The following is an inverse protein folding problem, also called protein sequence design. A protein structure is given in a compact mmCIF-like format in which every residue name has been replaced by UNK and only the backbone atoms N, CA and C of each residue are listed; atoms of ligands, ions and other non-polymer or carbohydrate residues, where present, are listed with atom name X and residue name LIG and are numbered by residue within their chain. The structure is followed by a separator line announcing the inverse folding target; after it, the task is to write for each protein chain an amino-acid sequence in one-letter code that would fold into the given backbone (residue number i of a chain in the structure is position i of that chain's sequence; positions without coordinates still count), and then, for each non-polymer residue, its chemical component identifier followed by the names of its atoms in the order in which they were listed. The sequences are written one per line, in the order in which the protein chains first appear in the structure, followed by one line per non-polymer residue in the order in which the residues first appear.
data_IF_288898962097
#
_entry.id   IF_288898962097
#
_cell.length_a   1.000
_cell.length_b   1.000
_cell.length_c   1.000
_cell.angle_alpha   90.00
_cell.angle_beta   90.00
_cell.angle_gamma   90.00
#
_symmetry.space_group_name_H-M   'P 1'
#
loop_
_entity.id
_entity.type
_entity.pdbx_description
1 polymer ?
#
# COMPACT_ATOMS: atom_id res chain seq x y z
N UNK A 1 -8.66 -1.64 -15.54
CA UNK A 1 -8.33 -0.16 -15.55
C UNK A 1 -7.42 -0.68 -14.64
N UNK A 2 -6.06 -1.21 -14.79
CA UNK A 2 -4.92 -1.33 -13.32
C UNK A 2 -4.10 0.60 -13.34
N UNK A 3 -4.90 0.57 -11.96
CA UNK A 3 -3.82 1.80 -11.50
C UNK A 3 -2.63 1.61 -11.48
N UNK A 4 -2.26 1.76 -11.85
CA UNK A 4 -0.44 1.64 -11.40
C UNK A 4 -0.10 2.52 -10.50
N UNK A 5 -0.09 2.47 -9.09
CA UNK A 5 0.18 2.52 -8.09
C UNK A 5 1.83 2.57 -7.94
N UNK A 6 2.43 3.19 -8.68
CA UNK A 6 4.15 2.97 -8.39
C UNK A 6 4.50 3.72 -6.79
N UNK A 7 4.50 3.20 -5.92
CA UNK A 7 4.98 3.65 -4.97
C UNK A 7 6.72 4.15 -5.29
N UNK A 8 6.65 4.67 -5.91
CA UNK A 8 8.55 4.31 -6.01
C UNK A 8 8.96 5.96 -5.20
N UNK A 9 10.15 5.69 -4.67
CA UNK A 9 11.33 6.51 -4.12
C UNK A 9 11.22 7.02 -3.09
N UNK A 10 10.35 7.67 -2.05
CA UNK A 10 10.03 8.43 -0.63
C UNK A 10 8.53 8.40 0.01
N UNK A 11 8.92 7.18 0.55
CA UNK A 11 8.32 6.68 1.80
C UNK A 11 9.84 6.45 2.84
N UNK A 12 10.15 7.61 3.16
CA UNK A 12 11.71 7.53 3.57
C UNK A 12 11.24 8.23 5.24
N UNK A 13 9.71 7.57 5.69
CA UNK A 13 9.54 7.60 7.50
C UNK A 13 10.30 6.73 7.81
N UNK A 14 10.66 6.79 9.69
CA UNK A 14 12.03 6.05 10.04
C UNK A 14 10.41 5.02 10.74
N UNK A 15 9.04 5.82 10.85
CA UNK A 15 8.03 5.32 11.42
C UNK A 15 7.39 4.51 10.51
N UNK A 16 7.42 4.08 9.10
CA UNK A 16 6.58 3.69 8.64
C UNK A 16 5.77 2.58 8.41
N UNK A 17 6.74 1.12 9.12
CA UNK A 17 6.14 0.27 9.97
C UNK A 17 6.73 0.06 11.17
N UNK A 18 6.11 -0.43 11.91
CA UNK A 18 6.62 -0.76 13.13
C UNK A 18 7.69 -2.21 13.13
N UNK A 19 8.78 -2.60 14.06
CA UNK A 19 8.95 -3.66 13.89
C UNK A 19 8.22 -5.23 13.60
N UNK A 20 7.10 -5.02 14.32
CA UNK A 20 6.15 -6.21 14.16
C UNK A 20 5.30 -6.13 12.92
N UNK A 21 5.26 -5.25 12.30
CA UNK A 21 4.67 -4.66 10.99
C UNK A 21 5.59 -5.10 9.79
N UNK A 22 6.66 -5.11 9.96
CA UNK A 22 7.85 -5.77 9.44
C UNK A 22 7.92 -6.58 9.38
N UNK A 23 7.63 -6.94 10.08
CA UNK A 23 8.11 -8.53 10.48
C UNK A 23 6.84 -9.69 9.55
N UNK A 24 5.47 -9.14 9.71
CA UNK A 24 4.45 -9.88 9.16
C UNK A 24 4.23 -9.38 7.74
N UNK A 25 5.24 -8.37 7.18
CA UNK A 25 5.38 -7.80 5.85
C UNK A 25 6.36 -9.10 4.96
N UNK A 26 7.64 -8.90 6.19
CA UNK A 26 8.52 -10.13 5.25
C UNK A 26 7.95 -11.55 5.05
N UNK A 27 7.39 -12.15 6.07
CA UNK A 27 6.96 -12.66 6.31
C UNK A 27 6.30 -13.44 4.78
N UNK A 28 5.16 -12.92 4.59
CA UNK A 28 4.44 -12.67 3.59
C UNK A 28 4.61 -12.51 2.46
N UNK A 29 5.83 -11.55 2.07
CA UNK A 29 6.54 -11.40 0.95
C UNK A 29 7.64 -12.32 1.11
N UNK A 30 8.42 -12.93 1.60
CA UNK A 30 9.70 -13.64 1.38
C UNK A 30 9.82 -15.27 1.48
N UNK A 31 9.07 -15.09 2.89
CA UNK A 31 8.60 -17.22 3.24
C UNK A 31 7.34 -17.29 1.97
N UNK A 32 6.81 -16.17 1.57
CA UNK A 32 5.52 -16.60 0.71
C UNK A 32 4.24 -16.85 1.05
N UNK A 33 4.33 -16.61 2.41
CA UNK A 33 2.94 -17.28 3.26
C UNK A 33 1.98 -15.97 2.96
N UNK A 34 1.17 -15.76 2.15
CA UNK A 34 0.77 -14.70 1.08
C UNK A 34 -1.27 -15.14 1.26
N UNK A 35 -1.44 -15.89 2.94
CA UNK A 35 -2.61 -16.03 3.32
C UNK A 35 -3.22 -14.54 4.11
N UNK A 36 -2.28 -13.65 4.62
CA UNK A 36 -3.29 -12.55 5.39
C UNK A 36 -2.09 -11.22 4.83
N UNK A 37 -2.42 -10.23 5.13
CA UNK A 37 -1.73 -8.75 4.56
C UNK A 37 -1.84 -7.88 6.08
N UNK A 38 -1.05 -6.51 5.67
CA UNK A 38 -0.79 -5.89 6.80
C UNK A 38 -2.59 -5.06 6.50
N UNK A 39 -3.40 -4.76 7.54
CA UNK A 39 -4.19 -4.15 7.69
C UNK A 39 -3.90 -2.84 7.95
N UNK A 40 -3.96 -1.71 7.07
CA UNK A 40 -3.16 -0.62 7.35
C UNK A 40 -4.77 0.62 6.82
N UNK A 41 -4.67 1.52 8.04
CA UNK A 41 -5.46 2.95 7.66
C UNK A 41 -4.98 4.13 6.82
N UNK A 42 -5.62 3.95 5.56
CA UNK A 42 -5.56 5.17 4.45
C UNK A 42 -5.92 6.56 4.85
N UNK A 43 -5.33 7.48 5.10
CA UNK A 43 -6.49 8.79 4.98
C UNK A 43 -5.98 9.11 3.31
N UNK A 44 -7.32 9.61 3.24
CA UNK A 44 -7.35 10.15 2.25
C UNK A 44 -6.92 12.01 1.56
N UNK A 45 -7.20 12.18 0.25
CA UNK A 45 -7.37 13.83 0.35
C UNK A 45 -8.37 14.66 1.18
N UNK A 46 -9.33 14.05 1.68
CA UNK A 46 -10.50 14.54 2.21
C UNK A 46 -11.12 14.21 3.29
N UNK A 47 -9.53 13.40 4.26
CA UNK A 47 -9.75 13.27 5.44
C UNK A 47 -10.42 11.97 5.60
N UNK A 48 -10.92 10.91 4.65
CA UNK A 48 -12.09 10.12 4.89
C UNK A 48 -10.68 8.63 4.95
N UNK A 49 -10.82 7.99 5.83
CA UNK A 49 -10.15 7.08 6.30
C UNK A 49 -10.71 5.87 6.17
N UNK A 50 -9.82 5.08 5.36
CA UNK A 50 -10.04 3.70 4.46
C UNK A 50 -9.07 2.70 4.92
N UNK A 51 -9.69 1.59 4.95
CA UNK A 51 -8.72 -0.03 6.10
C UNK A 51 -8.13 -0.79 4.40
N UNK A 52 -7.07 -0.70 4.44
CA UNK A 52 -6.93 -1.14 2.85
C UNK A 52 -5.70 -2.46 3.44
N UNK A 53 -5.04 -3.11 2.30
CA UNK A 53 -4.59 -4.52 2.74
C UNK A 53 -3.31 -4.31 1.81
N UNK A 54 -2.51 -3.56 2.70
CA UNK A 54 -0.65 -3.23 2.48
C UNK A 54 -0.59 -4.93 2.51
N UNK A 55 0.63 -5.13 1.23
CA UNK A 55 1.67 -6.31 0.92
C UNK A 55 2.89 -5.86 0.41
N UNK A 56 3.96 -6.51 0.54
CA UNK A 56 5.23 -6.28 -0.30
C UNK A 56 5.24 -7.48 -1.17
N UNK A 57 5.77 -6.82 -2.73
CA UNK A 57 5.80 -7.87 -3.93
C UNK A 57 6.64 -7.32 -4.58
N UNK A 58 7.80 -8.60 -4.83
CA UNK A 58 8.67 -8.78 -6.46
C UNK A 58 8.45 -8.34 -7.39
N UNK A 59 7.91 -6.98 -8.09
CA UNK A 59 8.15 -6.43 -9.58
C UNK A 59 8.73 -6.36 -10.32
N UNK A 60 9.28 -6.95 -11.62
CA UNK A 60 10.52 -6.35 -12.38
C UNK A 60 11.79 -6.22 -11.50
N UNK A 61 11.78 -7.36 -10.32
CA UNK A 61 13.21 -7.33 -9.67
C UNK A 61 13.46 -6.71 -8.62
N UNK A 62 12.38 -5.67 -8.50
CA UNK A 62 12.44 -4.61 -7.21
C UNK A 62 11.18 -5.27 -6.25
N UNK A 63 11.63 -4.68 -4.97
CA UNK A 63 10.46 -4.46 -4.09
C UNK A 63 9.59 -3.85 -3.90
N UNK A 64 8.51 -3.61 -4.08
CA UNK A 64 7.69 -2.73 -3.59
C UNK A 64 6.72 -2.74 -2.86
N UNK A 65 5.80 -2.16 -2.34
CA UNK A 65 4.89 -2.09 -1.79
C UNK A 65 3.48 -1.89 -2.04
N UNK A 66 2.43 -2.39 -1.99
CA UNK A 66 1.33 -2.34 -2.88
C UNK A 66 -0.26 -2.87 -2.17
N UNK A 67 -1.06 -2.24 -2.31
CA UNK A 67 -2.61 -2.11 -2.08
C UNK A 67 -3.48 -3.33 -2.61
N UNK A 68 -3.99 -4.17 -1.95
CA UNK A 68 -4.40 -5.77 -2.70
C UNK A 68 -5.61 -5.89 -2.58
N UNK A 69 -6.32 -5.21 -1.65
CA UNK A 69 -7.61 -4.79 -0.59
C UNK A 69 -8.46 -3.60 -0.80
N UNK A 70 -9.68 -2.93 -1.05
CA UNK A 70 -9.64 -1.81 -0.41
C UNK A 70 -9.61 -0.66 -1.19
N UNK A 71 -8.09 -0.64 -2.26
CA UNK A 71 -8.51 0.32 -3.00
C UNK A 71 -8.99 0.85 -3.88
N UNK A 72 -10.08 0.19 -4.45
CA UNK A 72 -11.33 0.15 -5.45
C UNK A 72 -11.98 0.86 -4.32
N UNK A 73 -12.22 0.83 -3.10
CA UNK A 73 -13.29 1.63 -2.36
C UNK A 73 -12.58 2.99 -2.30
N UNK A 74 -11.31 3.17 -2.14
CA UNK A 74 -11.00 4.48 -1.93
C UNK A 74 -10.91 5.58 -3.15
N UNK A 75 -10.83 4.63 -4.57
CA UNK A 75 -11.08 5.66 -5.66
C UNK A 75 -12.18 5.93 -6.18
N UNK A 76 -13.06 4.89 -5.33
CA UNK A 76 -14.47 5.30 -5.98
C UNK A 76 -15.12 5.79 -4.97
N UNK A 77 -14.60 6.14 -3.85
CA UNK A 77 -15.65 7.69 -2.71
C UNK A 77 -14.26 8.98 -3.08
N UNK A 78 -13.54 8.68 -3.62
CA UNK A 78 -12.68 10.10 -4.27
C UNK A 78 -12.81 10.70 -5.67
N UNK A 79 -12.36 11.48 -6.04
CA UNK A 79 -12.36 12.39 -7.18
C UNK A 79 -11.08 12.13 -7.88
N UNK A 80 -10.12 11.18 -7.43
CA UNK A 80 -9.02 10.96 -8.27
C UNK A 80 -8.92 10.88 -10.00
N UNK A 81 -8.08 11.38 -10.49
CA UNK A 81 -7.96 11.14 -11.72
C UNK A 81 -6.86 10.76 -12.74
N UNK A 82 -6.69 9.93 -13.48
CA UNK A 82 -4.94 9.55 -13.81
C UNK A 82 -4.31 10.78 -13.96
N UNK A 83 -3.19 10.92 -13.94
CA UNK A 83 -2.01 11.86 -13.26
C UNK A 83 -1.52 12.55 -12.06
N UNK A 84 -2.91 12.30 -11.23
CA UNK A 84 -3.09 13.18 -10.10
C UNK A 84 -1.57 12.40 -9.21
N UNK A 85 -1.13 13.42 -8.73
CA UNK A 85 0.09 12.94 -7.26
C UNK A 85 -0.34 13.40 -5.81
N UNK A 86 -0.03 12.77 -5.32
CA UNK A 86 -0.49 12.84 -3.99
C UNK A 86 0.44 12.70 -2.98
N UNK A 87 0.88 13.78 -1.72
CA UNK A 87 1.98 13.82 -1.33
C UNK A 87 1.36 13.09 0.40
N UNK A 88 1.46 11.88 0.45
CA UNK A 88 1.38 11.13 1.89
C UNK A 88 2.44 11.48 2.82
#
# INVERSE_FOLDING_TARGET
MLVHILFTRKLCLPDFLSEEESRVIYEQSVLKDRTEGLSVVLVDPLLKKHVVDLRKWKMGGKWNYVFVDGWNQVVSTNTFKVGDVYHV
#
